data_IF_506234299135
#
_entry.id   IF_506234299135
#
_cell.length_a   1.000
_cell.length_b   1.000
_cell.length_c   1.000
_cell.angle_alpha   90.00
_cell.angle_beta   90.00
_cell.angle_gamma   90.00
#
_symmetry.space_group_name_H-M   'P 1'
#
loop_
_entity.id
_entity.type
_entity.pdbx_description
1 polymer ?
#
# COMPACT_ATOMS: atom_id res chain seq x y z
N UNK A 1 16.04 26.33 -17.33
CA UNK A 1 15.14 25.67 -16.02
C UNK A 1 13.93 25.37 -16.66
N UNK A 2 13.48 24.47 -16.62
CA UNK A 2 12.02 24.03 -16.84
C UNK A 2 10.99 24.56 -15.83
N UNK A 3 10.03 25.54 -16.37
CA UNK A 3 9.22 26.06 -16.03
C UNK A 3 7.82 25.51 -15.91
N UNK A 4 7.82 24.55 -16.28
CA UNK A 4 6.04 23.70 -15.64
C UNK A 4 5.88 23.81 -14.38
N UNK A 5 4.55 23.95 -14.51
CA UNK A 5 4.17 23.44 -13.15
C UNK A 5 2.98 23.30 -13.25
N UNK A 6 2.54 22.02 -12.47
CA UNK A 6 1.37 21.09 -12.37
C UNK A 6 0.64 21.03 -10.60
N UNK A 7 -0.30 21.27 -10.00
CA UNK A 7 -0.81 21.54 -8.99
C UNK A 7 -2.25 20.45 -9.33
N UNK A 8 -2.32 19.52 -8.57
CA UNK A 8 -3.29 18.38 -8.26
C UNK A 8 -3.64 18.37 -7.26
N UNK A 9 -4.74 19.62 -6.56
CA UNK A 9 -5.51 18.85 -5.42
C UNK A 9 -6.82 18.45 -5.07
N UNK A 10 -6.82 17.56 -4.30
CA UNK A 10 -8.50 17.07 -3.89
C UNK A 10 -9.10 17.22 -2.84
N UNK A 11 -10.02 17.80 -2.32
CA UNK A 11 -11.22 17.91 -1.32
C UNK A 11 -12.30 17.05 -1.49
N UNK A 12 -12.66 16.56 -0.40
CA UNK A 12 -13.75 16.00 0.04
C UNK A 12 -14.96 17.23 0.16
N UNK A 13 -16.12 16.61 -0.85
CA UNK A 13 -17.40 17.44 -0.98
C UNK A 13 -18.18 16.21 -0.62
N UNK A 14 -18.88 17.70 0.37
CA UNK A 14 -20.42 16.33 0.56
C UNK A 14 -20.69 15.28 0.02
N UNK A 15 -20.93 15.23 -0.92
CA UNK A 15 -21.30 13.81 -1.53
C UNK A 15 -19.97 13.05 -2.49
N UNK A 16 -19.04 13.81 -2.66
CA UNK A 16 -17.56 13.22 -3.48
C UNK A 16 -16.51 13.79 -3.10
N UNK A 17 -14.90 12.99 -4.05
CA UNK A 17 -14.02 13.58 -3.73
C UNK A 17 -14.25 14.77 -5.30
N UNK A 18 -14.04 15.54 -4.94
CA UNK A 18 -13.16 16.56 -6.14
C UNK A 18 -11.99 17.00 -6.56
N UNK A 19 -11.60 17.07 -7.47
CA UNK A 19 -9.85 17.20 -8.09
C UNK A 19 -10.48 18.83 -8.73
N UNK A 20 -8.90 19.51 -8.81
CA UNK A 20 -8.77 20.77 -8.71
C UNK A 20 -7.55 20.63 -9.43
N UNK A 21 -7.16 20.85 -10.80
CA UNK A 21 -6.38 20.53 -11.60
C UNK A 21 -5.54 21.76 -12.67
N UNK A 22 -4.64 22.33 -11.95
CA UNK A 22 -3.53 24.02 -12.48
C UNK A 22 -2.72 23.31 -13.27
N UNK A 23 -2.64 23.30 -14.71
CA UNK A 23 -1.72 22.83 -15.53
C UNK A 23 -0.97 24.18 -16.36
N UNK A 24 -0.01 24.03 -16.29
CA UNK A 24 1.25 24.97 -16.99
C UNK A 24 2.20 24.77 -17.83
N UNK A 25 2.09 24.67 -19.03
CA UNK A 25 3.31 24.41 -20.37
C UNK A 25 3.58 22.91 -19.85
N UNK A 26 2.86 21.96 -19.79
CA UNK A 26 2.88 20.33 -19.82
C UNK A 26 1.74 19.65 -20.47
N UNK A 27 1.71 18.63 -20.75
CA UNK A 27 0.84 17.68 -21.68
C UNK A 27 -0.38 17.35 -21.00
N UNK A 28 -1.19 17.18 -21.23
CA UNK A 28 -3.10 17.17 -20.33
C UNK A 28 -2.88 16.30 -19.32
N UNK A 29 -3.41 16.14 -18.09
CA UNK A 29 -4.17 15.09 -17.68
C UNK A 29 -4.75 13.72 -18.33
N UNK A 30 -4.16 12.84 -18.31
CA UNK A 30 -4.61 11.51 -18.36
C UNK A 30 -5.91 11.27 -17.58
N UNK A 31 -6.87 11.40 -17.62
CA UNK A 31 -8.01 10.60 -16.83
C UNK A 31 -8.50 9.57 -17.63
N UNK A 32 -8.44 8.30 -17.42
CA UNK A 32 -8.93 6.61 -17.31
C UNK A 32 -10.26 6.56 -16.37
N UNK A 33 -11.91 6.21 -16.97
CA UNK A 33 -12.64 5.89 -16.53
C UNK A 33 -13.37 4.86 -17.17
N UNK A 34 -13.77 3.83 -16.43
CA UNK A 34 -14.83 2.67 -16.89
C UNK A 34 -14.11 2.46 -18.61
N UNK A 35 -12.70 2.19 -18.12
CA UNK A 35 -11.84 1.65 -19.43
C UNK A 35 -11.89 2.61 -20.20
N UNK A 36 -12.21 3.77 -20.70
CA UNK A 36 -12.23 5.07 -21.66
C UNK A 36 -11.41 6.27 -21.01
N UNK A 37 -11.06 6.79 -21.82
CA UNK A 37 -9.96 7.98 -21.68
C UNK A 37 -10.80 9.12 -21.81
N UNK A 38 -10.89 9.85 -20.59
CA UNK A 38 -11.90 10.99 -20.54
C UNK A 38 -11.62 12.42 -20.85
N UNK A 39 -12.02 13.12 -21.51
CA UNK A 39 -11.94 14.64 -21.89
C UNK A 39 -12.30 15.53 -20.62
N UNK A 40 -11.20 16.26 -20.02
CA UNK A 40 -11.73 17.34 -18.54
C UNK A 40 -12.36 18.63 -19.59
N UNK A 41 -13.13 18.91 -18.39
CA UNK A 41 -13.69 20.49 -18.78
C UNK A 41 -12.37 21.37 -18.41
N UNK A 42 -12.02 22.30 -19.71
CA UNK A 42 -11.02 23.15 -19.40
C UNK A 42 -11.44 24.45 -19.38
N UNK A 43 -10.68 25.55 -18.22
CA UNK A 43 -11.02 26.70 -18.95
C UNK A 43 -9.48 27.04 -18.61
N UNK A 44 -9.38 28.43 -20.02
CA UNK A 44 -8.37 28.37 -20.06
C UNK A 44 -7.99 30.21 -18.81
N UNK A 45 -6.78 30.67 -18.81
CA UNK A 45 -6.89 31.80 -18.07
C UNK A 45 -5.43 32.51 -18.71
N UNK A 46 -5.03 33.51 -18.42
CA UNK A 46 -3.77 34.51 -19.01
C UNK A 46 -3.76 35.32 -17.70
N UNK A 47 -2.51 34.61 -17.31
CA UNK A 47 -1.87 35.04 -16.08
C UNK A 47 -0.49 35.59 -16.38
N UNK A 48 0.40 36.82 -16.41
CA UNK A 48 1.41 37.78 -16.51
C UNK A 48 1.95 37.62 -18.11
N UNK A 49 0.80 36.98 -18.97
CA UNK A 49 1.11 36.90 -20.74
C UNK A 49 1.21 35.59 -20.82
N UNK A 50 0.92 34.35 -19.65
CA UNK A 50 0.88 33.06 -19.37
C UNK A 50 -0.03 32.14 -19.71
N UNK A 51 -0.45 31.46 -20.92
CA UNK A 51 -2.31 30.79 -20.56
C UNK A 51 -1.52 29.59 -19.60
N UNK A 52 -2.39 29.44 -19.19
CA UNK A 52 -2.80 28.62 -17.61
C UNK A 52 -4.43 27.34 -17.94
N UNK A 53 -4.29 26.73 -17.92
CA UNK A 53 -5.35 25.55 -18.22
C UNK A 53 -5.97 25.13 -16.71
N UNK A 54 -6.74 25.38 -15.84
CA UNK A 54 -7.74 24.70 -14.60
C UNK A 54 -8.73 24.31 -15.49
N UNK A 55 -8.82 22.60 -14.52
CA UNK A 55 -10.06 21.71 -14.57
C UNK A 55 -10.42 21.38 -13.27
N UNK A 56 -12.33 21.08 -12.97
CA UNK A 56 -12.58 21.12 -12.25
C UNK A 56 -13.47 20.16 -12.18
N UNK A 57 -13.05 18.36 -11.53
CA UNK A 57 -14.18 17.02 -11.88
C UNK A 57 -14.18 16.38 -10.62
N UNK A 58 -15.22 15.55 -10.73
CA UNK A 58 -15.34 14.74 -9.59
C UNK A 58 -14.37 13.23 -9.88
N UNK A 59 -14.10 12.94 -9.06
CA UNK A 59 -13.21 11.88 -9.02
C UNK A 59 -14.18 11.04 -8.39
N UNK A 60 -14.34 9.42 -9.14
CA UNK A 60 -14.52 8.22 -8.69
C UNK A 60 -13.82 7.35 -8.62
N UNK A 61 -14.08 5.98 -7.81
CA UNK A 61 -13.61 5.15 -7.42
C UNK A 61 -13.43 4.16 -8.80
N UNK A 62 -11.81 3.92 -9.21
CA UNK A 62 -11.42 2.99 -10.17
C UNK A 62 -11.06 3.62 -11.23
N UNK A 63 -11.00 5.33 -10.67
CA UNK A 63 -10.39 5.99 -11.91
C UNK A 63 -8.61 6.14 -11.99
N UNK A 64 -8.15 6.10 -12.61
CA UNK A 64 -6.89 6.16 -13.27
C UNK A 64 -6.47 7.22 -13.71
N UNK A 65 -5.50 8.29 -13.07
CA UNK A 65 -4.79 9.08 -13.68
C UNK A 65 -3.28 9.31 -13.63
N UNK A 66 -3.14 9.52 -15.16
CA UNK A 66 -1.43 9.98 -15.32
C UNK A 66 -1.30 11.40 -16.23
N UNK A 67 -0.43 11.30 -15.10
CA UNK A 67 0.57 12.94 -16.09
C UNK A 67 2.16 12.69 -16.05
N UNK A 68 2.30 12.96 -16.89
CA UNK A 68 3.59 13.35 -18.03
C UNK A 68 4.58 14.46 -18.06
N UNK A 69 6.07 14.21 -18.11
CA UNK A 69 6.70 15.21 -18.81
C UNK A 69 6.80 15.25 -20.35
N UNK A 70 7.22 16.20 -21.16
CA UNK A 70 7.12 16.09 -22.14
C UNK A 70 8.31 15.21 -22.99
N UNK A 71 9.50 14.75 -21.93
CA UNK A 71 10.21 13.69 -22.54
C UNK A 71 9.25 12.20 -22.64
N UNK A 72 8.17 11.90 -22.37
CA UNK A 72 7.16 11.29 -22.93
C UNK A 72 6.71 11.27 -23.92
N UNK A 73 5.89 12.32 -24.50
CA UNK A 73 5.74 12.88 -25.32
C UNK A 73 6.54 12.60 -26.55
N UNK A 74 7.96 13.15 -26.53
CA UNK A 74 8.55 13.05 -27.63
C UNK A 74 9.84 11.60 -27.64
N UNK A 75 9.39 10.63 -26.80
CA UNK A 75 9.59 9.42 -26.48
C UNK A 75 9.69 8.97 -28.04
N UNK A 76 11.02 8.75 -28.46
CA UNK A 76 10.80 8.07 -30.02
C UNK A 76 10.71 8.98 -31.03
N UNK A 77 11.47 9.77 -31.21
CA UNK A 77 10.92 11.13 -32.15
C UNK A 77 12.88 10.89 -32.40
N UNK A 78 12.17 10.76 -33.97
CA UNK A 78 13.32 10.30 -35.34
C UNK A 78 13.87 8.81 -35.27
N UNK A 79 13.37 8.01 -34.52
CA UNK A 79 13.43 6.55 -34.23
C UNK A 79 11.98 5.74 -35.20
N UNK A 80 11.47 5.14 -33.95
CA UNK A 80 9.83 4.34 -34.26
C UNK A 80 8.86 5.49 -34.87
N UNK A 81 8.56 6.11 -33.92
CA UNK A 81 7.85 7.15 -33.75
C UNK A 81 8.62 8.70 -35.14
N UNK A 82 7.78 9.07 -35.90
CA UNK A 82 8.12 10.68 -37.08
C UNK A 82 7.83 11.47 -35.91
N UNK A 83 7.52 11.25 -35.11
CA UNK A 83 6.71 12.89 -34.41
C UNK A 83 6.79 12.30 -32.71
N UNK A 84 7.79 11.62 -32.47
CA UNK A 84 7.35 10.65 -30.69
C UNK A 84 6.50 10.22 -30.26
N UNK A 85 5.91 9.57 -29.35
CA UNK A 85 4.93 8.48 -28.51
C UNK A 85 3.52 9.49 -29.29
N UNK A 86 3.55 10.33 -28.74
CA UNK A 86 2.72 11.30 -28.69
C UNK A 86 1.32 11.01 -27.56
N UNK A 87 0.53 12.29 -27.11
CA UNK A 87 -0.04 12.45 -26.05
C UNK A 87 -1.31 11.31 -25.99
N UNK A 88 -2.13 10.85 -27.06
CA UNK A 88 -3.04 9.91 -27.59
C UNK A 88 -2.57 8.70 -27.85
N UNK A 89 -1.44 8.19 -27.91
CA UNK A 89 -0.71 7.00 -28.03
C UNK A 89 -0.63 6.42 -26.81
N UNK A 90 0.20 7.48 -25.64
CA UNK A 90 0.21 7.61 -24.15
C UNK A 90 -0.98 7.19 -23.57
N UNK A 91 -1.97 7.73 -23.94
CA UNK A 91 -3.59 7.57 -23.38
C UNK A 91 -3.89 6.27 -23.66
N UNK A 92 -3.90 5.44 -25.01
CA UNK A 92 -4.20 4.53 -25.30
C UNK A 92 -3.09 3.59 -24.91
N UNK A 93 -2.55 3.86 -24.36
CA UNK A 93 -1.53 2.61 -23.77
C UNK A 93 -1.44 2.49 -22.26
N UNK A 94 -1.55 3.61 -21.69
CA UNK A 94 -2.01 3.57 -20.20
C UNK A 94 -3.76 3.07 -20.38
N UNK A 95 -4.72 3.46 -20.91
CA UNK A 95 -6.11 2.96 -20.88
C UNK A 95 -5.71 1.16 -21.06
N UNK A 96 -4.92 0.20 -22.24
CA UNK A 96 -4.47 -1.02 -22.36
C UNK A 96 -4.17 -1.49 -21.16
N UNK A 97 -3.34 -0.71 -20.49
CA UNK A 97 -2.89 -1.46 -19.21
C UNK A 97 -3.77 -1.31 -17.95
N UNK A 98 -4.60 -0.46 -17.83
CA UNK A 98 -5.40 -0.19 -16.60
C UNK A 98 -6.24 -1.59 -16.75
N UNK A 99 -7.06 -2.08 -18.18
CA UNK A 99 -7.68 -2.59 -18.52
C UNK A 99 -7.42 -4.00 -17.99
N UNK A 100 -6.13 -4.34 -17.73
CA UNK A 100 -5.27 -5.53 -16.55
C UNK A 100 -5.99 -5.24 -15.08
N UNK A 101 -6.26 -4.03 -14.14
CA UNK A 101 -6.49 -4.26 -13.07
C UNK A 101 -5.47 -4.14 -11.79
N UNK A 102 -4.40 -4.01 -12.85
CA UNK A 102 -2.91 -3.74 -11.70
C UNK A 102 -3.14 -2.30 -11.17
N UNK A 103 -2.31 -2.04 -10.34
CA UNK A 103 -2.17 -0.72 -9.41
C UNK A 103 -1.86 0.18 -9.71
N UNK A 104 -1.43 1.54 -9.40
CA UNK A 104 -1.18 2.38 -9.89
C UNK A 104 0.85 2.74 -10.14
N UNK A 105 1.60 1.86 -9.30
CA UNK A 105 3.23 1.75 -9.61
C UNK A 105 3.06 0.78 -10.40
N UNK A 106 2.26 -0.18 -10.62
CA UNK A 106 2.93 -1.22 -12.18
C UNK A 106 2.10 -0.66 -13.07
N UNK A 107 1.23 0.22 -13.24
CA UNK A 107 1.15 1.50 -14.38
C UNK A 107 1.92 2.65 -14.54
N UNK A 108 2.87 3.17 -13.70
CA UNK A 108 3.48 3.80 -14.10
C UNK A 108 5.09 2.80 -14.31
N UNK A 109 5.43 1.79 -13.79
CA UNK A 109 6.53 0.55 -13.95
C UNK A 109 6.50 0.44 -15.73
N UNK A 110 5.06 0.20 -15.90
CA UNK A 110 4.97 -0.15 -17.67
C UNK A 110 4.60 0.74 -18.72
N UNK A 111 4.69 2.21 -18.37
CA UNK A 111 4.68 3.59 -18.86
C UNK A 111 6.42 3.48 -19.20
N UNK A 112 6.99 3.24 -17.92
CA UNK A 112 8.36 3.89 -17.61
C UNK A 112 9.34 2.90 -18.66
N UNK A 113 8.92 1.78 -18.69
CA UNK A 113 9.80 0.49 -19.37
C UNK A 113 9.43 0.72 -21.06
N UNK A 114 8.30 1.46 -21.36
CA UNK A 114 7.96 1.10 -22.53
C UNK A 114 8.52 2.72 -23.30
N UNK A 115 8.72 4.07 -22.49
CA UNK A 115 9.00 4.73 -23.17
C UNK A 115 10.80 5.01 -22.78
N UNK A 116 11.50 4.17 -22.20
CA UNK A 116 13.17 3.89 -22.20
C UNK A 116 12.99 2.91 -23.70
N UNK A 117 12.30 2.05 -23.38
CA UNK A 117 12.34 1.33 -24.88
C UNK A 117 12.20 2.03 -26.11
N UNK A 118 11.07 3.29 -26.33
CA UNK A 118 11.23 4.02 -27.34
C UNK A 118 12.80 5.05 -27.49
N UNK A 119 13.18 5.27 -25.99
CA UNK A 119 14.19 5.48 -26.35
C UNK A 119 15.57 4.68 -26.65
N UNK A 120 15.09 3.70 -26.95
CA UNK A 120 16.21 2.84 -27.42
C UNK A 120 17.56 2.33 -26.30
N UNK A 121 16.61 2.38 -25.20
CA UNK A 121 17.64 2.38 -23.84
C UNK A 121 18.35 3.09 -23.33
N UNK A 122 18.44 4.58 -24.64
CA UNK A 122 19.15 5.94 -23.57
C UNK A 122 18.41 7.07 -23.90
N UNK A 123 17.58 7.55 -23.12
CA UNK A 123 16.84 9.26 -23.05
C UNK A 123 17.35 10.11 -23.24
N UNK A 124 17.25 10.90 -24.27
CA UNK A 124 17.27 11.63 -25.09
C UNK A 124 16.75 12.48 -24.39
N UNK A 125 16.02 12.87 -23.27
CA UNK A 125 15.45 13.83 -22.14
C UNK A 125 15.16 13.54 -21.14
N UNK A 126 14.90 14.22 -20.34
CA UNK A 126 14.07 13.63 -18.95
C UNK A 126 12.72 13.89 -18.89
N UNK A 127 12.04 12.53 -18.35
CA UNK A 127 10.65 12.02 -18.49
C UNK A 127 10.51 10.97 -17.45
N UNK A 128 9.76 12.04 -16.66
CA UNK A 128 8.65 11.82 -16.08
C UNK A 128 7.31 11.22 -15.85
N UNK A 129 6.93 10.43 -14.95
CA UNK A 129 5.49 10.05 -14.82
C UNK A 129 4.75 10.18 -13.35
N UNK A 130 3.70 10.45 -13.00
CA UNK A 130 2.92 10.59 -12.08
C UNK A 130 1.96 9.41 -12.38
N UNK A 131 1.56 8.28 -11.96
CA UNK A 131 0.58 7.61 -11.90
C UNK A 131 -0.67 7.28 -10.46
N UNK A 132 -1.47 7.49 -10.48
CA UNK A 132 -2.90 7.76 -9.49
C UNK A 132 -3.61 6.77 -9.68
N UNK A 133 -4.24 6.35 -8.51
CA UNK A 133 -5.38 5.47 -8.99
C UNK A 133 -6.41 5.42 -7.84
N UNK A 134 -7.54 6.12 -8.31
CA UNK A 134 -8.80 6.34 -7.04
C UNK A 134 -9.72 5.22 -6.46
N UNK A 135 -8.92 4.92 -5.39
CA UNK A 135 -9.70 3.63 -4.47
C UNK A 135 -10.25 4.14 -3.07
N UNK A 136 -11.31 3.06 -2.41
CA UNK A 136 -11.34 2.94 -1.49
C UNK A 136 -10.01 2.90 -0.63
N UNK A 137 -10.18 3.19 0.62
CA UNK A 137 -9.17 3.61 1.71
C UNK A 137 -9.32 1.54 2.38
N UNK A 138 -8.06 1.37 2.28
CA UNK A 138 -8.03 0.09 3.14
C UNK A 138 -7.88 0.19 4.73
N UNK A 139 -8.34 -0.22 5.56
CA UNK A 139 -8.11 -0.33 6.60
C UNK A 139 -7.78 -1.68 7.43
N UNK A 140 -6.68 -1.60 8.41
CA UNK A 140 -6.14 -2.86 9.08
C UNK A 140 -6.18 -2.65 10.69
N UNK A 141 -6.29 -3.64 11.32
CA UNK A 141 -6.01 -3.35 12.88
C UNK A 141 -5.60 -4.68 13.56
N UNK A 142 -4.49 -4.33 14.33
CA UNK A 142 -3.36 -5.64 14.61
C UNK A 142 -3.57 -5.58 16.07
N UNK A 143 -3.86 -6.47 16.85
CA UNK A 143 -4.15 -6.80 18.04
C UNK A 143 -2.69 -7.61 18.42
N UNK A 144 -2.28 -7.28 19.43
CA UNK A 144 -0.51 -7.61 19.73
C UNK A 144 -0.06 -8.13 21.45
N UNK A 145 -0.35 -8.56 22.13
CA UNK A 145 0.03 -9.24 23.68
C UNK A 145 -1.56 -8.84 24.03
N UNK A 146 -2.07 -9.93 25.17
CA UNK A 146 -2.94 -9.54 25.86
C UNK A 146 -3.06 -8.63 27.03
N UNK A 147 -3.27 -7.91 27.33
CA UNK A 147 -3.99 -6.99 28.68
C UNK A 147 -3.34 -6.90 29.97
N UNK A 148 -2.37 -6.24 30.19
CA UNK A 148 -1.99 -6.40 31.71
C UNK A 148 -3.04 -6.70 32.55
N UNK A 149 -4.45 -6.39 32.76
CA UNK A 149 -5.11 -6.46 33.22
C UNK A 149 -6.27 -7.61 32.46
N UNK A 150 -6.51 -8.57 33.01
CA UNK A 150 -7.60 -9.60 32.57
C UNK A 150 -8.62 -9.58 32.05
N UNK A 151 -9.09 -8.44 33.06
CA UNK A 151 -10.41 -8.00 32.69
C UNK A 151 -11.13 -6.52 31.60
N UNK A 152 -9.78 -6.69 30.85
CA UNK A 152 -9.58 -5.56 29.88
C UNK A 152 -9.48 -6.79 28.41
N UNK A 153 -9.83 -8.03 28.82
CA UNK A 153 -9.32 -8.80 27.50
C UNK A 153 -10.46 -8.81 26.59
N UNK A 154 -11.93 -8.63 26.80
CA UNK A 154 -13.06 -8.47 26.42
C UNK A 154 -12.95 -7.33 25.49
N UNK A 155 -12.68 -6.44 25.71
CA UNK A 155 -12.61 -4.87 25.88
C UNK A 155 -11.83 -4.77 24.55
N UNK A 156 -10.38 -5.51 24.42
CA UNK A 156 -9.59 -5.39 23.20
C UNK A 156 -9.73 -6.37 22.30
N UNK A 157 -10.56 -7.58 22.42
CA UNK A 157 -11.00 -8.11 21.50
C UNK A 157 -12.28 -7.53 20.65
N UNK A 158 -13.28 -7.09 21.56
CA UNK A 158 -14.80 -6.72 20.85
C UNK A 158 -14.00 -5.75 20.37
N UNK A 159 -13.00 -4.64 20.28
CA UNK A 159 -12.21 -3.27 19.70
C UNK A 159 -11.73 -3.83 18.55
N UNK A 160 -10.78 -5.24 18.36
CA UNK A 160 -10.79 -5.77 16.73
C UNK A 160 -11.64 -6.47 16.34
N UNK A 161 -12.34 -7.03 16.86
CA UNK A 161 -14.19 -7.36 16.04
C UNK A 161 -14.79 -6.52 15.25
N UNK A 162 -14.83 -5.24 16.19
CA UNK A 162 -15.68 -3.82 15.37
C UNK A 162 -14.90 -3.15 14.62
N UNK A 163 -13.82 -3.33 14.48
CA UNK A 163 -12.93 -2.87 13.53
C UNK A 163 -13.07 -2.71 11.91
N UNK A 164 -13.07 -1.87 11.71
CA UNK A 164 -13.26 -2.01 9.67
C UNK A 164 -12.09 -2.56 9.35
N UNK A 165 -12.20 -2.99 8.32
CA UNK A 165 -11.55 -3.48 7.60
C UNK A 165 -10.45 -4.65 7.60
N UNK A 166 -9.55 -5.35 7.66
CA UNK A 166 -9.04 -6.67 7.93
C UNK A 166 -8.02 -6.55 9.28
N UNK A 167 -8.88 -7.47 9.96
CA UNK A 167 -8.38 -8.29 11.01
C UNK A 167 -7.30 -9.13 11.38
N UNK A 168 -6.34 -8.57 12.23
CA UNK A 168 -5.18 -9.41 12.52
C UNK A 168 -4.93 -9.85 14.22
N UNK A 169 -4.45 -10.58 14.52
CA UNK A 169 -3.92 -10.99 15.71
C UNK A 169 -2.55 -11.11 15.98
N UNK A 170 -1.19 -11.27 16.79
CA UNK A 170 -0.40 -11.37 16.25
C UNK A 170 0.30 -11.70 17.84
N UNK A 171 0.27 -13.49 17.61
CA UNK A 171 0.34 -13.84 19.62
C UNK A 171 -0.24 -14.62 19.66
N UNK A 172 0.48 -16.07 19.97
CA UNK A 172 -0.45 -17.43 20.35
C UNK A 172 -0.97 -16.81 21.43
N UNK A 173 -0.42 -16.55 22.50
CA UNK A 173 -1.29 -16.42 23.71
C UNK A 173 -2.16 -15.45 23.53
N UNK A 174 -2.13 -14.50 22.76
CA UNK A 174 -2.99 -12.94 21.99
C UNK A 174 -4.00 -13.72 21.51
N UNK A 175 -4.42 -15.00 20.89
CA UNK A 175 -5.40 -15.92 19.87
C UNK A 175 -5.91 -16.51 20.51
N UNK A 176 -5.52 -17.53 21.65
CA UNK A 176 -5.80 -18.07 22.76
C UNK A 176 -7.19 -17.51 23.74
N UNK A 177 -6.28 -15.86 24.30
CA UNK A 177 -7.19 -15.20 25.03
C UNK A 177 -8.53 -14.71 23.80
N UNK A 178 -8.24 -14.06 22.32
CA UNK A 178 -9.56 -13.86 21.65
C UNK A 178 -10.28 -14.92 21.34
N UNK A 179 -9.74 -16.60 21.36
CA UNK A 179 -10.21 -17.41 21.08
C UNK A 179 -11.37 -18.07 22.38
N UNK A 180 -10.93 -17.80 23.66
CA UNK A 180 -11.71 -17.60 24.68
C UNK A 180 -12.51 -16.66 24.97
N UNK A 181 -12.64 -15.60 24.71
CA UNK A 181 -13.39 -14.68 24.71
C UNK A 181 -14.63 -14.32 23.77
N UNK A 182 -14.26 -14.92 22.41
CA UNK A 182 -15.29 -15.33 21.25
C UNK A 182 -16.21 -16.67 21.74
N UNK A 183 -15.86 -17.69 22.39
CA UNK A 183 -16.55 -18.77 22.32
C UNK A 183 -15.76 -19.48 21.28
N UNK A 184 -14.48 -19.55 20.97
CA UNK A 184 -14.07 -19.89 19.32
C UNK A 184 -12.84 -20.53 19.52
N UNK A 185 -13.27 -21.98 18.56
CA UNK A 185 -12.13 -22.60 18.58
C UNK A 185 -11.02 -22.19 17.75
N UNK A 186 -9.72 -21.98 18.22
CA UNK A 186 -8.29 -21.75 17.98
C UNK A 186 -7.68 -23.39 16.75
N UNK A 187 -7.82 -23.06 15.58
CA UNK A 187 -7.70 -23.83 14.98
C UNK A 187 -6.29 -24.11 14.58
N UNK A 188 -5.26 -24.62 14.67
CA UNK A 188 -3.81 -24.71 14.27
C UNK A 188 -3.69 -25.37 13.21
N UNK A 189 -3.17 -24.89 11.76
CA UNK A 189 -3.05 -25.58 10.75
C UNK A 189 -1.37 -25.90 10.72
N UNK A 190 -1.19 -27.61 10.77
CA UNK A 190 0.13 -27.73 11.05
C UNK A 190 0.85 -27.77 9.54
N UNK A 191 1.31 -27.63 8.80
CA UNK A 191 1.82 -27.74 7.42
C UNK A 191 3.14 -28.51 7.78
N UNK A 192 3.67 -29.50 7.22
CA UNK A 192 4.47 -30.80 7.42
C UNK A 192 5.60 -30.36 6.13
N UNK A 193 6.45 -30.88 6.96
CA UNK A 193 8.02 -30.51 6.47
C UNK A 193 8.08 -30.56 4.81
N UNK A 194 7.20 -31.96 4.41
CA UNK A 194 7.28 -32.56 2.94
C UNK A 194 6.35 -32.07 1.86
N UNK A 195 5.46 -31.26 1.79
CA UNK A 195 4.96 -30.36 1.25
C UNK A 195 5.30 -29.09 0.50
N UNK A 196 6.76 -29.03 0.46
CA UNK A 196 7.39 -27.48 0.00
C UNK A 196 7.98 -27.80 -1.21
N UNK A 197 7.37 -26.91 -1.99
CA UNK A 197 7.86 -26.50 -3.32
C UNK A 197 9.22 -26.07 -2.94
N UNK A 198 10.27 -26.67 -3.17
CA UNK A 198 11.24 -26.20 -4.60
C UNK A 198 12.50 -25.23 -3.81
N UNK A 199 12.45 -24.78 -2.42
CA UNK A 199 13.68 -24.06 -1.62
C UNK A 199 14.59 -24.87 -0.67
N UNK A 200 15.67 -24.86 -0.92
CA UNK A 200 16.62 -25.84 -0.16
C UNK A 200 17.30 -24.99 0.87
N UNK A 201 16.52 -25.00 1.68
CA UNK A 201 16.89 -24.18 2.90
C UNK A 201 15.77 -24.07 4.30
N UNK A 202 16.07 -24.82 5.44
CA UNK A 202 14.77 -25.25 6.16
C UNK A 202 14.50 -23.85 6.52
N UNK A 203 13.58 -22.95 5.88
CA UNK A 203 12.96 -21.85 6.40
C UNK A 203 11.98 -22.01 7.75
N UNK A 204 12.37 -21.45 8.83
CA UNK A 204 11.61 -21.38 10.31
C UNK A 204 10.66 -20.62 9.97
N UNK A 205 9.42 -21.10 9.16
CA UNK A 205 8.23 -20.11 8.77
C UNK A 205 7.07 -21.08 9.85
N UNK A 206 6.77 -20.32 10.73
CA UNK A 206 5.89 -21.19 11.87
C UNK A 206 4.17 -21.31 11.42
N UNK A 207 3.96 -22.29 12.47
CA UNK A 207 2.21 -22.80 11.52
C UNK A 207 1.13 -21.44 11.77
N UNK A 208 0.43 -21.21 10.61
CA UNK A 208 -0.99 -20.60 10.56
C UNK A 208 -2.12 -21.12 11.83
N UNK A 209 -2.61 -20.04 12.38
CA UNK A 209 -3.78 -20.40 13.51
C UNK A 209 -4.82 -19.38 12.56
N UNK A 210 -5.78 -20.42 12.79
CA UNK A 210 -7.64 -19.57 12.23
C UNK A 210 -8.12 -19.43 13.40
N UNK A 211 -8.81 -18.42 13.41
CA UNK A 211 -9.75 -18.20 14.84
C UNK A 211 -10.96 -17.38 13.34
N UNK A 212 -12.65 -17.38 13.65
CA UNK A 212 -13.74 -16.91 13.18
C UNK A 212 -13.54 -15.68 13.75
N UNK A 213 -14.29 -14.70 12.75
CA UNK A 213 -13.98 -13.54 13.12
C UNK A 213 -12.74 -12.66 12.87
N UNK A 214 -11.24 -13.02 12.72
CA UNK A 214 -10.15 -12.77 12.38
C UNK A 214 -9.22 -12.73 10.98
N UNK A 215 -8.84 -12.49 10.45
CA UNK A 215 -8.41 -12.66 8.62
C UNK A 215 -7.10 -13.24 9.11
N UNK A 216 -6.20 -12.84 10.05
CA UNK A 216 -5.14 -13.24 9.61
C UNK A 216 -4.68 -13.37 11.68
N UNK A 217 -3.98 -14.93 11.87
CA UNK A 217 -3.53 -15.06 13.33
C UNK A 217 -2.02 -15.56 12.88
N UNK A 218 -1.19 -14.95 13.49
CA UNK A 218 0.66 -15.15 13.48
C UNK A 218 0.79 -15.33 14.78
N UNK A 219 2.20 -15.98 15.10
CA UNK A 219 2.88 -16.81 16.15
C UNK A 219 3.30 -14.99 17.12
N UNK A 220 3.12 -13.74 16.98
CA UNK A 220 3.36 -12.97 17.97
C UNK A 220 4.87 -12.62 17.02
N UNK A 221 5.96 -12.71 18.30
CA UNK A 221 7.25 -11.63 18.45
C UNK A 221 7.86 -11.69 16.87
N UNK A 222 8.39 -13.38 16.66
CA UNK A 222 8.96 -13.82 15.14
C UNK A 222 8.30 -13.59 13.83
N UNK A 223 6.37 -13.04 13.70
CA UNK A 223 6.09 -12.34 13.04
C UNK A 223 6.14 -10.86 12.71
N UNK A 224 6.42 -9.77 14.07
CA UNK A 224 6.42 -8.63 13.86
C UNK A 224 8.23 -8.80 13.35
N UNK A 225 9.33 -9.39 13.98
CA UNK A 225 10.42 -9.54 13.74
C UNK A 225 10.32 -9.74 12.49
N UNK A 226 10.16 -10.29 11.47
CA UNK A 226 10.17 -10.87 10.00
C UNK A 226 9.34 -9.87 9.35
N UNK A 227 8.14 -9.40 9.38
CA UNK A 227 7.17 -8.25 9.04
C UNK A 227 8.33 -6.64 9.17
N UNK A 228 8.75 -6.36 10.05
CA UNK A 228 10.01 -5.24 10.35
C UNK A 228 11.03 -5.47 9.12
N UNK A 229 11.20 -6.46 8.84
CA UNK A 229 12.74 -7.05 8.31
C UNK A 229 12.20 -6.77 6.64
N UNK A 230 10.87 -6.87 6.41
CA UNK A 230 10.40 -7.24 5.32
C UNK A 230 10.14 -5.31 5.29
N UNK A 231 9.01 -4.89 5.78
CA UNK A 231 8.81 -3.49 5.41
C UNK A 231 10.49 -2.44 5.56
N UNK A 232 11.30 -2.67 5.57
CA UNK A 232 13.14 -2.49 6.03
C UNK A 232 13.50 -2.85 4.61
N UNK A 233 13.24 -3.92 4.23
CA UNK A 233 14.29 -3.92 2.60
C UNK A 233 13.06 -4.11 1.63
N UNK A 234 12.20 -3.87 1.24
CA UNK A 234 11.21 -3.86 0.20
C UNK A 234 10.81 -2.33 0.27
N UNK A 235 10.45 -1.83 -1.04
CA UNK A 235 10.03 -0.42 -1.39
C UNK A 235 8.81 -0.61 -1.40
N UNK A 236 7.88 -2.22 -2.24
CA UNK A 236 6.40 -1.94 -2.22
C UNK A 236 6.13 -3.53 -1.86
N UNK A 237 4.50 -3.34 -2.21
CA UNK A 237 4.17 -4.63 -2.34
C UNK A 237 4.43 -5.51 -3.36
N UNK A 238 4.59 -5.27 -4.47
CA UNK A 238 5.44 -6.32 -5.27
C UNK A 238 6.93 -6.32 -5.20
N UNK A 239 7.70 -5.90 -4.40
CA UNK A 239 8.94 -6.66 -3.70
C UNK A 239 8.84 -7.97 -3.17
N UNK A 240 7.58 -7.95 -2.29
CA UNK A 240 7.39 -8.76 -1.25
C UNK A 240 7.66 -10.34 -1.84
N UNK A 241 7.83 -11.40 -1.40
CA UNK A 241 7.79 -12.86 -2.23
C UNK A 241 6.52 -13.19 -2.20
N UNK A 242 6.39 -14.32 -3.23
CA UNK A 242 4.97 -14.75 -3.44
C UNK A 242 4.45 -15.48 -2.25
N UNK A 243 5.14 -16.03 -1.01
CA UNK A 243 4.77 -16.66 -0.24
C UNK A 243 3.62 -16.15 0.60
N UNK A 244 2.83 -17.43 0.73
CA UNK A 244 1.86 -17.25 1.88
C UNK A 244 1.44 -17.35 2.90
N UNK A 245 3.08 -17.57 3.81
CA UNK A 245 3.59 -17.53 5.06
C UNK A 245 2.55 -16.08 6.43
N UNK A 246 2.39 -16.92 7.24
CA UNK A 246 2.06 -15.54 8.18
C UNK A 246 3.14 -14.06 8.27
N UNK A 247 3.72 -14.29 8.30
CA UNK A 247 5.27 -13.23 8.24
C UNK A 247 5.06 -12.62 7.07
N UNK A 248 4.84 -13.42 5.94
CA UNK A 248 4.69 -12.33 4.65
C UNK A 248 3.33 -12.10 4.19
N UNK A 249 2.06 -12.47 5.14
CA UNK A 249 0.81 -12.03 5.35
C UNK A 249 0.57 -10.67 5.93
N UNK A 250 1.38 -10.79 6.96
CA UNK A 250 1.37 -9.50 7.59
C UNK A 250 2.06 -8.49 7.01
N UNK A 251 3.32 -8.52 6.78
CA UNK A 251 3.93 -7.21 5.79
C UNK A 251 3.16 -7.19 4.54
N UNK A 252 2.22 -7.90 3.62
CA UNK A 252 1.61 -7.50 2.75
C UNK A 252 0.25 -6.79 3.37
N UNK A 253 -0.43 -7.08 4.28
CA UNK A 253 -1.52 -6.57 4.91
C UNK A 253 -0.51 -4.66 5.41
N UNK A 254 0.17 -4.62 5.87
CA UNK A 254 0.72 -3.40 6.75
C UNK A 254 0.64 -2.90 5.56
N UNK A 255 1.47 -2.94 4.46
CA UNK A 255 1.83 -2.14 2.92
C UNK A 255 0.84 -2.08 2.18
N UNK A 256 -0.36 -2.70 2.24
CA UNK A 256 -2.15 -2.66 1.63
C UNK A 256 -2.44 -1.44 2.33
N UNK A 257 -2.54 -1.50 3.70
CA UNK A 257 -3.33 -0.70 4.03
C UNK A 257 -3.05 0.81 4.03
N UNK A 258 -3.72 1.58 4.34
CA UNK A 258 -3.72 3.05 4.33
C UNK A 258 -3.88 3.51 6.28
N UNK A 259 -4.99 2.98 6.42
CA UNK A 259 -5.01 3.30 7.93
C UNK A 259 -4.86 1.76 8.54
N UNK A 260 -3.86 2.39 9.62
CA UNK A 260 -3.30 0.82 10.45
C UNK A 260 -3.78 1.48 12.11
N UNK A 261 -4.35 0.60 12.62
CA UNK A 261 -4.78 0.22 14.01
C UNK A 261 -3.82 -0.58 14.52
N UNK A 262 -3.45 -0.33 16.11
CA UNK A 262 -2.58 -1.19 16.96
C UNK A 262 -3.46 -1.29 18.05
N UNK A 263 -3.62 -2.16 19.02
CA UNK A 263 -4.51 -2.61 19.89
C UNK A 263 -3.38 -3.64 20.59
N UNK A 264 -2.59 -3.07 21.68
CA UNK A 264 -1.05 -3.11 22.30
C UNK A 264 -1.26 -4.02 23.44
N UNK A 265 -1.65 -4.78 23.89
CA UNK A 265 -1.49 -5.54 25.21
C UNK A 265 -0.42 -4.94 26.09
N UNK A 266 -0.36 -5.11 27.57
CA UNK A 266 1.22 -4.93 27.96
C UNK A 266 1.40 -5.66 28.71
N UNK A 267 0.71 -6.86 28.65
CA UNK A 267 1.03 -8.09 29.97
C UNK A 267 2.38 -8.91 29.10
N UNK A 268 3.51 -8.85 29.86
CA UNK A 268 4.81 -9.40 29.93
C UNK A 268 4.75 -10.61 30.08
N UNK A 269 5.05 -11.60 29.02
CA UNK A 269 5.07 -12.90 29.03
C UNK A 269 6.33 -13.69 29.51
N UNK A 270 6.24 -13.96 31.60
CA UNK A 270 7.57 -14.20 31.94
C UNK A 270 8.03 -15.38 31.31
N UNK A 271 7.53 -16.12 30.28
CA UNK A 271 8.75 -17.27 30.01
C UNK A 271 9.70 -16.45 28.46
N UNK A 272 9.35 -15.30 28.08
CA UNK A 272 10.02 -13.76 27.43
C UNK A 272 10.56 -12.91 28.02
N UNK A 273 10.54 -13.37 29.13
CA UNK A 273 11.84 -11.89 29.73
C UNK A 273 12.88 -11.78 29.90
N UNK A 274 13.65 -13.21 28.78
CA UNK A 274 14.88 -13.31 28.54
C UNK A 274 14.87 -12.05 27.14
N UNK A 275 14.14 -12.11 26.85
CA UNK A 275 13.47 -11.42 25.20
C UNK A 275 13.69 -9.85 25.36
N UNK A 276 14.31 -9.35 26.52
CA UNK A 276 14.12 -8.15 26.85
C UNK A 276 16.07 -7.65 26.69
N UNK A 277 15.37 -7.04 25.66
CA UNK A 277 16.88 -5.71 24.84
C UNK A 277 16.64 -4.74 25.19
N UNK A 278 17.82 -4.02 25.90
CA UNK A 278 17.93 -2.65 26.63
C UNK A 278 16.72 -2.16 27.38
N UNK A 279 16.34 -3.24 28.35
CA UNK A 279 14.94 -2.47 28.86
C UNK A 279 13.60 -2.70 28.47
N UNK A 280 13.59 -3.05 27.06
CA UNK A 280 12.80 -3.00 26.17
C UNK A 280 12.34 -4.54 25.99
N UNK A 281 10.68 -4.90 26.36
CA UNK A 281 10.46 -6.46 25.25
C UNK A 281 10.65 -6.08 23.85
N UNK A 282 11.17 -6.92 23.41
CA UNK A 282 11.30 -7.53 21.93
C UNK A 282 10.10 -7.26 21.11
N UNK A 283 8.91 -7.72 21.64
CA UNK A 283 7.65 -7.14 20.82
C UNK A 283 7.38 -5.60 20.30
N UNK A 284 8.33 -5.20 21.35
CA UNK A 284 7.85 -3.33 21.38
C UNK A 284 8.52 -2.91 20.71
N UNK A 285 9.76 -3.62 20.66
CA UNK A 285 10.87 -2.82 19.78
C UNK A 285 10.36 -3.00 17.91
N UNK A 286 10.31 -4.36 17.76
CA UNK A 286 9.91 -4.40 16.52
C UNK A 286 8.27 -4.06 16.15
N UNK A 287 7.57 -3.37 17.19
CA UNK A 287 6.38 -3.05 16.90
C UNK A 287 6.63 -1.19 16.59
N UNK A 288 7.54 -0.90 17.04
CA UNK A 288 8.25 0.61 17.17
C UNK A 288 8.58 0.24 15.55
N UNK A 289 9.68 -0.02 15.37
CA UNK A 289 10.03 -0.06 13.89
C UNK A 289 9.20 -0.40 13.08
N UNK A 290 7.94 -1.25 13.10
CA UNK A 290 7.98 -1.17 11.99
C UNK A 290 6.22 0.23 11.82
N UNK A 291 6.31 0.69 13.16
CA UNK A 291 5.10 2.19 13.31
C UNK A 291 6.31 2.82 12.42
N UNK A 292 7.57 3.13 12.65
CA UNK A 292 8.75 3.88 11.92
C UNK A 292 8.53 3.88 10.42
N UNK A 293 8.58 2.50 9.96
CA UNK A 293 8.34 2.38 8.47
C UNK A 293 7.58 2.43 7.70
N UNK A 294 5.96 2.44 8.46
CA UNK A 294 5.01 2.60 8.02
C UNK A 294 4.86 4.32 8.15
N UNK A 295 5.08 5.04 8.75
CA UNK A 295 5.26 6.53 9.18
C UNK A 295 5.59 6.78 8.35
N UNK A 296 7.06 6.70 7.28
CA UNK A 296 7.62 6.75 6.13
C UNK A 296 7.41 6.70 5.06
N UNK A 297 6.10 5.92 5.03
CA UNK A 297 5.40 5.30 3.32
C UNK A 297 3.96 6.52 3.82
N UNK A 298 3.98 7.60 4.79
CA UNK A 298 2.58 7.80 4.79
C UNK A 298 1.31 7.61 5.45
N UNK A 299 1.80 6.43 5.84
CA UNK A 299 0.14 5.69 6.49
C UNK A 299 -0.01 6.38 7.65
N UNK A 300 -1.64 5.88 7.55
CA UNK A 300 -1.90 6.80 9.08
C UNK A 300 -2.37 6.10 9.55
N UNK A 301 -1.41 5.83 11.08
CA UNK A 301 -1.32 4.82 12.50
C UNK A 301 -1.79 5.96 13.70
N UNK A 302 -2.79 4.68 14.25
CA UNK A 302 -3.00 5.29 15.60
C UNK A 302 -2.33 3.75 16.20
N UNK A 303 -2.25 4.12 17.74
CA UNK A 303 -1.99 3.08 18.31
C UNK A 303 -2.65 3.15 20.03
N UNK A 304 -3.45 2.34 20.81
CA UNK A 304 -3.61 2.20 22.25
C UNK A 304 -3.10 0.85 22.70
N UNK A 305 -3.15 1.25 23.69
CA UNK A 305 -2.73 0.66 25.13
C UNK A 305 -3.37 -0.27 26.08
N UNK A 306 -3.59 -1.53 26.38
CA UNK A 306 -4.36 -2.38 27.02
C UNK A 306 -3.67 -3.44 28.19
#
# INVERSE_FOLDING_TARGET
VDNSYRCLASYPSVYFAVAYLVEYDTPPLILIRDNQVVELPVTERVIAGRTICESRFALKDGDYMVMISDGYIHAGVGGLYRLGWGWKNIALAARRWVATRGDAYQLTRALSKTCLKLYNGSPGDDATVVGMWVRQACAATVLTGPPSDPKLDSLAVSRLISAKGIKVICGGTTAQMAARELGQKLVVKWRAPGQRSGSSSPSKIPPIACLEGVDVVTEGVLSLSSAAERLRTTETIHDLPPAQDACTRLARILLKADEIHFIVGDAINPQQLADVVRGKPMRQIYLEEIMEQLKRRNKLISVEHL
#
